data_IF_472923306167
#
_entry.id   IF_472923306167
#
_cell.length_a   1.000
_cell.length_b   1.000
_cell.length_c   1.000
_cell.angle_alpha   90.00
_cell.angle_beta   90.00
_cell.angle_gamma   90.00
#
_symmetry.space_group_name_H-M   'P 1'
#
loop_
_entity.id
_entity.type
_entity.pdbx_description
1 polymer ?
#
# COMPACT_ATOMS: atom_id res chain seq x y z
N UNK A 1 59.28 10.95 12.21
CA UNK A 1 58.88 12.04 11.35
C UNK A 1 57.87 10.75 10.70
N UNK A 2 56.65 11.05 10.93
CA UNK A 2 55.25 10.41 10.15
C UNK A 2 55.22 9.09 9.69
N UNK A 3 54.36 8.71 10.76
CA UNK A 3 53.27 7.84 10.50
C UNK A 3 52.83 7.36 8.81
N UNK A 4 51.98 6.36 9.29
CA UNK A 4 50.76 6.01 8.43
C UNK A 4 50.43 4.25 9.29
N UNK A 5 49.71 4.26 9.87
CA UNK A 5 49.02 2.97 10.23
C UNK A 5 47.86 2.73 9.04
N UNK A 6 47.92 1.71 8.53
CA UNK A 6 47.32 1.19 7.32
C UNK A 6 45.71 0.33 7.70
N UNK A 7 45.13 1.10 8.78
CA UNK A 7 43.75 0.89 9.52
C UNK A 7 42.97 0.37 8.09
N UNK A 8 42.57 -1.17 7.72
CA UNK A 8 42.29 -1.76 6.73
C UNK A 8 40.80 -1.51 7.43
N UNK A 9 39.57 -0.49 7.38
CA UNK A 9 38.45 -0.72 6.76
C UNK A 9 37.61 -1.31 6.57
N UNK A 10 37.35 -2.84 7.05
CA UNK A 10 36.42 -3.27 5.49
C UNK A 10 34.69 -2.88 5.94
N UNK A 11 34.71 -1.97 4.72
CA UNK A 11 33.10 -1.55 4.73
C UNK A 11 32.65 -2.68 4.25
N UNK A 12 31.90 -2.95 4.92
CA UNK A 12 30.41 -3.91 4.81
C UNK A 12 29.86 -3.10 3.60
N UNK A 13 29.59 -3.32 2.47
CA UNK A 13 28.82 -3.03 1.38
C UNK A 13 28.01 -4.03 1.36
N UNK A 14 26.87 -3.48 2.37
CA UNK A 14 26.10 -3.81 1.80
C UNK A 14 24.94 -3.83 0.38
N UNK A 15 25.35 -5.07 -0.54
CA UNK A 15 24.76 -4.97 -1.65
C UNK A 15 23.31 -5.30 -1.14
N UNK A 16 22.47 -3.75 -1.46
CA UNK A 16 21.20 -4.15 -1.52
C UNK A 16 21.04 -4.88 -2.86
N UNK A 17 20.35 -6.10 -2.98
CA UNK A 17 19.80 -6.82 -3.85
C UNK A 17 18.46 -5.79 -4.54
N UNK A 18 18.82 -5.35 -5.44
CA UNK A 18 17.03 -4.85 -5.73
C UNK A 18 16.51 -5.91 -6.11
N UNK A 19 15.42 -6.23 -5.58
CA UNK A 19 14.41 -7.18 -5.40
C UNK A 19 13.43 -6.15 -6.31
N UNK A 20 13.53 -6.97 -7.85
CA UNK A 20 13.19 -6.47 -8.83
C UNK A 20 10.93 -5.91 -8.75
N UNK A 21 10.60 -4.86 -8.88
CA UNK A 21 9.70 -4.39 -8.71
C UNK A 21 8.39 -5.70 -9.14
N UNK A 22 7.89 -6.12 -8.02
CA UNK A 22 7.06 -6.69 -7.88
C UNK A 22 5.69 -6.64 -8.43
N UNK A 23 5.16 -5.47 -9.03
CA UNK A 23 4.24 -5.26 -9.60
C UNK A 23 4.59 -5.24 -11.27
N UNK A 24 5.52 -5.27 -11.61
CA UNK A 24 5.98 -4.83 -13.17
C UNK A 24 4.42 -5.73 -13.95
N UNK A 25 3.75 -6.57 -13.80
CA UNK A 25 2.49 -7.26 -14.51
C UNK A 25 1.22 -6.25 -14.15
N UNK A 26 1.39 -5.00 -13.33
CA UNK A 26 0.06 -4.36 -12.99
C UNK A 26 0.79 -2.87 -13.63
N UNK A 27 -0.62 -2.29 -14.36
CA UNK A 27 -0.28 -1.06 -14.53
C UNK A 27 0.09 0.18 -13.71
N UNK A 28 -0.66 -0.28 -12.76
CA UNK A 28 -0.43 0.82 -10.80
C UNK A 28 -0.72 -0.51 -9.68
N UNK A 29 -0.71 0.17 -8.83
CA UNK A 29 -1.72 -0.80 -7.77
C UNK A 29 -1.02 0.28 -6.16
N UNK A 30 -1.92 -0.27 -5.20
CA UNK A 30 -1.51 0.31 -3.89
C UNK A 30 -0.51 -0.71 -3.46
N UNK A 31 0.27 -0.46 -2.42
CA UNK A 31 1.45 -0.51 -1.37
C UNK A 31 1.78 0.39 -0.34
N UNK A 32 2.17 -0.04 0.71
CA UNK A 32 3.00 0.35 1.17
C UNK A 32 4.36 0.43 1.39
N UNK A 33 4.81 -0.65 0.90
CA UNK A 33 6.29 -0.35 0.03
C UNK A 33 6.75 0.63 -1.24
N UNK A 34 8.03 0.91 -1.48
CA UNK A 34 8.18 2.00 -2.14
C UNK A 34 7.79 3.30 -2.36
N UNK A 35 7.14 3.47 -1.48
CA UNK A 35 6.46 4.93 -1.10
C UNK A 35 7.42 5.71 -0.80
N UNK A 36 7.39 7.03 -0.79
CA UNK A 36 8.24 8.14 -0.24
C UNK A 36 8.20 7.77 1.33
N UNK A 37 9.13 8.80 1.89
CA UNK A 37 9.34 8.34 3.04
C UNK A 37 8.06 8.88 3.90
N UNK A 38 7.13 9.76 3.70
CA UNK A 38 6.45 10.24 4.83
C UNK A 38 5.02 9.31 4.72
N UNK A 39 4.80 8.80 3.49
CA UNK A 39 3.74 8.23 2.84
C UNK A 39 3.07 7.05 3.73
N UNK A 40 1.95 7.02 4.12
CA UNK A 40 1.01 6.20 4.54
C UNK A 40 0.63 4.60 3.85
N UNK A 41 0.44 5.01 2.30
CA UNK A 41 0.10 4.05 1.27
C UNK A 41 0.52 4.94 0.16
N UNK A 42 0.90 4.72 -1.15
CA UNK A 42 1.05 5.07 -2.32
C UNK A 42 0.19 4.11 -3.51
N UNK A 43 0.17 5.00 -4.35
CA UNK A 43 -0.30 4.25 -5.72
C UNK A 43 1.07 4.32 -6.58
N UNK A 44 1.57 3.11 -6.85
CA UNK A 44 3.12 2.69 -7.68
C UNK A 44 2.76 2.41 -9.36
N UNK A 45 3.44 2.29 -10.09
CA UNK A 45 3.62 1.73 -11.33
C UNK A 45 4.18 0.66 -11.46
N UNK A 46 4.21 -0.23 -12.49
CA UNK A 46 4.91 -1.19 -12.70
C UNK A 46 6.41 -1.19 -12.74
N UNK A 47 6.80 0.19 -12.63
CA UNK A 47 8.50 0.03 -12.05
C UNK A 47 8.31 0.41 -10.76
N UNK A 48 7.49 0.43 -9.81
CA UNK A 48 7.56 0.85 -8.68
C UNK A 48 7.88 1.90 -8.07
N UNK A 49 7.51 3.04 -9.25
CA UNK A 49 7.41 4.72 -9.31
C UNK A 49 6.31 4.88 -8.70
N UNK A 50 6.45 5.83 -7.51
CA UNK A 50 5.37 6.73 -6.57
C UNK A 50 4.54 7.16 -7.80
N UNK A 51 2.90 7.43 -8.00
CA UNK A 51 2.45 8.04 -8.73
C UNK A 51 1.58 8.60 -7.98
N UNK A 52 1.26 8.50 -6.50
CA UNK A 52 0.58 9.12 -5.51
C UNK A 52 0.50 8.72 -3.98
N UNK A 53 1.14 9.40 -3.34
CA UNK A 53 1.05 9.40 -1.83
C UNK A 53 -0.11 9.55 -1.20
N UNK A 54 -0.27 8.77 -0.06
CA UNK A 54 -1.19 9.55 1.23
C UNK A 54 -0.35 9.64 2.20
N UNK A 55 -0.95 10.47 3.04
CA UNK A 55 0.04 10.50 4.60
C UNK A 55 -0.90 10.87 5.35
N UNK A 56 -0.45 11.09 6.90
CA UNK A 56 -1.28 11.18 7.74
C UNK A 56 -2.43 12.12 8.14
N UNK A 57 -1.89 13.03 7.12
CA UNK A 57 -3.05 14.22 6.49
C UNK A 57 -4.26 13.71 5.87
N UNK A 58 -4.45 12.76 5.32
CA UNK A 58 -5.24 12.33 4.16
C UNK A 58 -6.30 11.92 5.13
N UNK A 59 -6.24 11.22 6.57
CA UNK A 59 -6.91 10.97 7.37
C UNK A 59 -7.49 11.44 8.18
N UNK A 60 -8.58 11.32 8.04
CA UNK A 60 -10.30 11.59 8.89
C UNK A 60 -10.31 11.08 10.08
N UNK A 61 -10.08 11.92 11.45
CA UNK A 61 -10.66 11.76 12.62
C UNK A 61 -12.05 12.03 12.52
N UNK A 62 -12.92 10.72 13.01
CA UNK A 62 -14.49 11.23 13.44
C UNK A 62 -14.61 11.29 15.10
N UNK A 63 -15.76 11.96 15.80
CA UNK A 63 -16.05 11.91 17.55
C UNK A 63 -15.85 10.11 17.70
N UNK A 64 -16.00 9.99 17.14
CA UNK A 64 -15.64 8.21 17.71
C UNK A 64 -14.64 7.42 17.34
N UNK A 65 -13.61 8.22 17.13
CA UNK A 65 -12.23 8.00 17.32
C UNK A 65 -11.83 7.22 16.32
N UNK A 66 -12.64 6.85 15.39
CA UNK A 66 -12.48 6.00 13.82
C UNK A 66 -11.52 6.91 12.79
N UNK A 67 -10.24 6.58 12.05
CA UNK A 67 -9.60 6.83 11.45
C UNK A 67 -9.90 6.59 10.09
N UNK A 68 -10.25 7.12 9.13
CA UNK A 68 -10.82 6.85 7.64
C UNK A 68 -9.35 7.51 7.03
N UNK A 69 -8.68 6.07 6.10
CA UNK A 69 -8.46 6.96 4.54
C UNK A 69 -9.21 6.87 3.59
N UNK A 70 -9.17 8.23 3.03
CA UNK A 70 -10.42 8.50 1.72
C UNK A 70 -9.68 8.25 0.71
N UNK A 71 -9.30 6.84 -0.18
CA UNK A 71 -8.75 7.10 -1.46
C UNK A 71 -9.40 8.13 -2.24
N UNK A 72 -8.62 9.12 -2.90
CA UNK A 72 -8.98 9.94 -3.91
C UNK A 72 -8.32 9.00 -5.35
N UNK A 73 -7.94 8.63 -5.60
CA UNK A 73 -7.04 8.43 -6.94
C UNK A 73 -7.87 6.97 -7.22
N UNK A 74 -8.59 7.08 -8.49
CA UNK A 74 -9.40 6.08 -9.26
C UNK A 74 -8.06 5.14 -9.66
N UNK A 75 -7.68 4.34 -8.93
CA UNK A 75 -6.72 2.93 -9.88
C UNK A 75 -7.78 2.36 -10.47
N UNK A 76 -7.62 2.22 -11.89
CA UNK A 76 -8.68 1.65 -12.79
C UNK A 76 -8.83 0.06 -12.68
N UNK A 77 -9.81 -0.56 -12.66
CA UNK A 77 -10.06 -1.95 -12.46
C UNK A 77 -9.94 -3.04 -12.83
N UNK A 78 -8.64 -2.94 -13.74
CA UNK A 78 -7.66 -3.76 -14.53
C UNK A 78 -6.17 -3.32 -13.88
N UNK A 79 -6.33 -2.69 -13.51
CA UNK A 79 -4.82 -2.18 -12.37
C UNK A 79 -4.75 -2.81 -11.37
N UNK A 80 -5.27 -2.49 -10.40
CA UNK A 80 -5.30 -3.36 -8.77
C UNK A 80 -5.83 -5.27 -9.15
N UNK A 81 -4.80 -5.45 -9.14
CA UNK A 81 -4.82 -7.43 -8.74
C UNK A 81 -4.84 -7.44 -6.87
N UNK A 82 -4.22 -6.50 -6.63
CA UNK A 82 -3.98 -6.46 -5.14
C UNK A 82 -3.74 -5.59 -4.04
N UNK A 83 -3.98 -5.54 -3.02
CA UNK A 83 -4.25 -3.90 -1.66
C UNK A 83 -3.43 -4.84 -1.00
N UNK A 84 -2.17 -3.87 -0.52
CA UNK A 84 -1.52 -4.25 0.54
C UNK A 84 -1.85 -2.91 1.68
N UNK A 85 -2.31 -3.28 3.04
CA UNK A 85 -2.66 -2.52 3.52
C UNK A 85 -1.65 -2.89 5.67
N UNK A 86 -0.52 -3.32 5.02
CA UNK A 86 0.42 -3.76 6.12
C UNK A 86 0.50 -3.12 6.96
N UNK A 87 0.61 -2.72 8.62
CA UNK A 87 1.11 -2.00 9.76
C UNK A 87 0.39 -0.49 9.32
N UNK A 88 -0.83 -0.68 8.68
CA UNK A 88 -1.16 0.74 8.57
C UNK A 88 -2.33 1.41 10.24
N UNK A 89 -2.39 2.47 9.91
CA UNK A 89 -2.33 3.74 10.84
C UNK A 89 -4.09 4.29 10.81
N UNK A 90 -4.72 3.53 9.80
CA UNK A 90 -6.33 3.93 9.50
C UNK A 90 -6.84 2.55 9.99
N UNK A 91 -8.09 2.89 10.34
CA UNK A 91 -9.23 1.91 11.00
C UNK A 91 -10.36 1.38 9.86
N UNK A 92 -10.45 2.54 9.11
CA UNK A 92 -11.50 2.44 7.71
C UNK A 92 -10.57 2.97 6.63
N UNK A 93 -11.21 2.37 5.59
CA UNK A 93 -10.58 2.69 4.59
C UNK A 93 -12.37 3.27 3.45
N UNK A 94 -11.74 4.19 2.72
CA UNK A 94 -13.02 4.69 1.70
C UNK A 94 -12.87 4.80 0.16
N UNK A 95 -13.93 4.40 -0.40
CA UNK A 95 -13.68 4.62 -2.13
C UNK A 95 -12.55 3.78 -1.97
N UNK A 96 -12.74 2.70 -1.99
CA UNK A 96 -11.60 1.68 -2.74
C UNK A 96 -12.70 0.91 -3.53
N UNK A 97 -11.79 1.41 -4.91
CA UNK A 97 -12.53 0.15 -5.70
C UNK A 97 -11.40 -1.36 -5.97
N UNK A 98 -12.28 -2.22 -5.66
CA UNK A 98 -11.47 -3.51 -5.90
C UNK A 98 -12.09 -4.31 -6.85
N UNK A 99 -12.38 -3.90 -8.09
CA UNK A 99 -12.63 -4.15 -9.18
C UNK A 99 -11.66 -5.15 -10.36
N UNK A 100 -11.48 -6.42 -10.62
CA UNK A 100 -10.42 -6.73 -10.81
C UNK A 100 -9.38 -7.16 -10.16
N UNK A 101 -9.31 -6.76 -8.84
CA UNK A 101 -8.91 -7.49 -7.27
C UNK A 101 -9.09 -8.62 -7.08
N UNK A 102 -7.78 -9.87 -7.51
CA UNK A 102 -7.94 -11.14 -6.70
C UNK A 102 -7.39 -11.16 -5.22
N UNK A 103 -6.62 -10.73 -4.97
CA UNK A 103 -6.45 -10.44 -3.81
C UNK A 103 -6.52 -9.11 -2.63
N UNK A 104 -6.85 -9.23 -1.51
CA UNK A 104 -6.72 -8.33 -0.31
C UNK A 104 -5.86 -8.44 0.64
N UNK A 105 -4.84 -7.64 1.02
CA UNK A 105 -3.91 -8.56 2.45
C UNK A 105 -4.08 -6.90 3.12
N UNK A 106 -4.55 -7.27 4.42
CA UNK A 106 -4.63 -6.06 5.13
C UNK A 106 -4.13 -7.17 6.66
N UNK A 107 -2.69 -8.09 7.04
CA UNK A 107 -2.09 -8.16 7.61
C UNK A 107 -1.84 -7.33 8.75
N UNK A 108 -1.53 -7.87 10.08
CA UNK A 108 -1.20 -6.77 10.92
C UNK A 108 -1.13 -5.38 11.13
N UNK A 109 -2.72 -5.50 10.40
CA UNK A 109 -3.36 -3.92 10.27
C UNK A 109 -4.33 -3.73 11.45
N UNK A 110 -4.63 -2.10 11.52
CA UNK A 110 -5.61 -1.96 12.58
C UNK A 110 -7.18 -1.78 12.12
N UNK A 111 -6.98 -2.14 10.84
CA UNK A 111 -7.72 -2.00 9.44
C UNK A 111 -9.18 -3.10 10.14
N UNK A 112 -10.40 -2.27 10.20
CA UNK A 112 -11.38 -3.19 11.31
C UNK A 112 -12.92 -2.70 9.95
N UNK A 113 -12.82 -1.82 8.99
CA UNK A 113 -14.09 -1.75 8.15
C UNK A 113 -13.79 -1.52 7.05
N UNK A 114 -14.07 -2.25 5.78
CA UNK A 114 -14.12 -1.22 4.97
C UNK A 114 -15.44 -0.96 4.19
N UNK A 115 -15.60 0.68 3.94
CA UNK A 115 -17.03 1.07 3.68
C UNK A 115 -16.96 1.09 2.23
N UNK A 116 -18.36 0.19 1.88
CA UNK A 116 -18.85 -0.14 0.46
C UNK A 116 -19.32 1.03 -0.34
N UNK A 117 -18.40 1.63 -1.42
CA UNK A 117 -19.69 2.61 -1.67
C UNK A 117 -20.42 1.77 -3.25
N UNK A 118 -21.67 2.32 -3.48
CA UNK A 118 -22.38 1.76 -4.74
C UNK A 118 -21.74 1.45 -6.01
N UNK A 119 -20.50 1.97 -6.45
CA UNK A 119 -19.77 0.72 -7.36
C UNK A 119 -18.88 -0.48 -6.53
N UNK A 120 -18.20 -0.35 -5.97
CA UNK A 120 -18.40 -1.37 -4.54
C UNK A 120 -19.25 -2.49 -4.43
N UNK A 121 -20.03 -1.99 -4.21
CA UNK A 121 -21.51 -2.64 -3.87
C UNK A 121 -21.82 -3.60 -5.22
N UNK A 122 -22.04 -3.34 -6.67
CA UNK A 122 -22.47 -3.64 -7.32
C UNK A 122 -21.49 -4.44 -8.16
N UNK A 123 -19.92 -4.43 -7.56
CA UNK A 123 -19.19 -5.87 -7.78
C UNK A 123 -19.41 -6.47 -7.06
N UNK A 124 -19.59 -6.41 -5.80
CA UNK A 124 -19.51 -7.59 -4.69
C UNK A 124 -20.67 -8.27 -4.77
N UNK A 125 -22.11 -7.69 -5.24
CA UNK A 125 -23.22 -8.31 -5.86
C UNK A 125 -23.30 -9.14 -6.82
N UNK A 126 -22.08 -9.10 -7.79
CA UNK A 126 -21.74 -9.89 -8.52
C UNK A 126 -20.78 -11.30 -8.54
N UNK A 127 -20.18 -11.45 -7.63
CA UNK A 127 -19.66 -12.06 -6.40
C UNK A 127 -19.82 -12.80 -5.97
N UNK A 128 -19.42 -14.71 -5.93
CA UNK A 128 -20.52 -15.49 -4.89
C UNK A 128 -19.62 -15.53 -3.21
N UNK A 129 -18.48 -15.26 -3.97
CA UNK A 129 -17.78 -15.47 -2.86
C UNK A 129 -16.75 -13.87 -2.71
N UNK A 130 -17.04 -13.17 -0.85
CA UNK A 130 -15.28 -12.13 -0.83
C UNK A 130 -14.84 -12.99 0.24
N UNK A 131 -13.58 -12.90 -0.25
CA UNK A 131 -12.56 -13.42 0.96
C UNK A 131 -11.97 -12.11 1.85
N UNK A 132 -12.00 -12.32 3.18
CA UNK A 132 -11.10 -11.26 3.55
C UNK A 132 -9.77 -11.60 4.24
N UNK A 133 -8.88 -12.51 3.41
CA UNK A 133 -7.58 -13.45 4.13
C UNK A 133 -6.61 -13.01 5.42
N UNK A 134 -7.23 -13.19 6.71
CA UNK A 134 -6.69 -12.84 7.64
C UNK A 134 -5.99 -11.57 9.17
N UNK A 135 -6.77 -11.66 9.35
CA UNK A 135 -6.48 -10.52 10.72
C UNK A 135 -5.31 -11.16 11.46
#
# INVERSE_FOLDING_TARGET
MRVASSLLQQGLVLQSVSAGCPYTQYSSTYTVDFCDPDAILCVVDSACEPLHSYTNKDIVLDDTNTKTLKLTSNVAYNELSEFYGLGNRWTQIANIDLRGTNDFYATASTFTTFLIDPSTYDVLNGVSTFSVKGI
#
